data_IF_672447988320
#
_entry.id   IF_672447988320
#
_cell.length_a   1.000
_cell.length_b   1.000
_cell.length_c   1.000
_cell.angle_alpha   90.00
_cell.angle_beta   90.00
_cell.angle_gamma   90.00
#
_symmetry.space_group_name_H-M   'P 1'
#
loop_
_entity.id
_entity.type
_entity.pdbx_description
1 polymer ?
#
# COMPACT_ATOMS: atom_id res chain seq x y z
N UNK A 1 6.80 34.95 32.21
CA UNK A 1 7.84 34.57 31.60
C UNK A 1 9.69 35.46 31.76
N UNK A 2 10.17 35.04 32.35
CA UNK A 2 11.33 35.67 32.67
C UNK A 2 12.79 35.23 32.20
N UNK A 3 13.27 36.14 31.27
CA UNK A 3 13.93 36.39 30.47
C UNK A 3 15.56 36.22 31.46
N UNK A 4 16.51 35.31 31.63
CA UNK A 4 17.71 35.93 32.21
C UNK A 4 19.19 35.62 31.01
N UNK A 5 19.72 37.01 31.35
CA UNK A 5 20.99 37.44 30.19
C UNK A 5 22.00 36.64 30.84
N UNK A 6 22.76 35.71 29.91
CA UNK A 6 23.81 35.82 30.12
C UNK A 6 25.32 36.75 29.67
N UNK A 7 26.56 36.21 30.17
CA UNK A 7 27.58 37.13 30.13
C UNK A 7 28.12 37.13 28.56
N UNK A 8 27.27 36.55 27.84
CA UNK A 8 27.36 36.49 26.09
C UNK A 8 26.21 37.34 25.75
N UNK A 9 25.56 38.11 26.29
CA UNK A 9 24.28 38.98 25.24
C UNK A 9 23.32 37.86 25.17
N UNK A 10 23.21 36.24 25.17
CA UNK A 10 22.29 35.99 24.63
C UNK A 10 21.20 35.88 25.79
N UNK A 11 19.75 35.34 25.04
CA UNK A 11 18.38 35.73 25.87
C UNK A 11 17.86 34.26 26.47
N UNK A 12 18.50 33.55 27.65
CA UNK A 12 17.60 32.40 27.86
C UNK A 12 16.42 32.50 28.30
N UNK A 13 15.60 31.59 27.88
CA UNK A 13 14.25 31.45 28.01
C UNK A 13 14.34 30.66 28.86
N UNK A 14 14.25 30.86 30.66
CA UNK A 14 13.89 30.13 31.66
C UNK A 14 12.79 29.21 31.83
N UNK A 15 12.37 28.23 31.91
CA UNK A 15 11.57 27.20 31.04
C UNK A 15 9.92 27.28 32.06
N UNK A 16 9.01 27.24 31.37
CA UNK A 16 7.86 26.68 31.92
C UNK A 16 7.67 25.28 33.01
N UNK A 17 6.84 24.99 33.76
CA UNK A 17 7.06 23.21 34.60
C UNK A 17 7.05 22.57 33.15
N UNK A 18 6.18 22.31 32.57
CA UNK A 18 6.41 21.48 31.29
C UNK A 18 6.66 21.71 29.91
N UNK A 19 7.37 20.95 28.95
CA UNK A 19 7.76 21.27 27.32
C UNK A 19 6.58 21.01 26.72
N UNK A 20 5.85 21.77 26.09
CA UNK A 20 5.42 21.61 24.80
C UNK A 20 5.43 20.55 23.96
N UNK A 21 4.23 20.16 23.27
CA UNK A 21 4.19 18.97 21.98
C UNK A 21 5.18 19.58 20.69
N UNK A 22 4.87 21.18 20.38
CA UNK A 22 5.81 21.60 19.39
C UNK A 22 7.89 21.54 19.71
N UNK A 23 7.84 22.07 21.34
CA UNK A 23 8.84 21.57 21.69
C UNK A 23 9.85 20.31 21.85
N UNK A 24 8.77 19.57 22.03
CA UNK A 24 9.32 18.39 21.75
C UNK A 24 9.48 17.38 20.67
N UNK A 25 8.68 18.04 19.68
CA UNK A 25 8.78 17.81 17.84
C UNK A 25 10.33 18.37 17.34
N UNK A 26 10.51 19.52 18.13
CA UNK A 26 11.73 20.65 17.58
C UNK A 26 13.09 19.87 18.07
N UNK A 27 13.04 19.40 19.52
CA UNK A 27 14.10 18.51 20.56
C UNK A 27 14.19 17.21 19.84
N UNK A 28 12.94 16.29 19.20
CA UNK A 28 13.53 14.93 18.34
C UNK A 28 14.16 15.35 16.85
N UNK A 29 13.66 15.91 16.92
CA UNK A 29 14.07 17.26 15.04
C UNK A 29 16.15 16.79 15.30
N UNK A 30 15.91 17.89 16.35
CA UNK A 30 18.11 18.09 16.96
C UNK A 30 18.52 16.81 17.22
N UNK A 31 17.46 15.93 17.89
CA UNK A 31 18.43 14.64 18.31
C UNK A 31 18.81 13.64 17.45
N UNK A 32 17.73 13.69 16.38
CA UNK A 32 18.27 12.98 14.85
C UNK A 32 19.23 13.57 14.18
N UNK A 33 19.33 14.65 14.40
CA UNK A 33 20.30 15.49 13.42
C UNK A 33 21.69 15.30 13.85
N UNK A 34 21.88 14.93 15.09
CA UNK A 34 23.35 14.74 16.70
C UNK A 34 23.29 13.10 16.07
N UNK A 35 22.00 12.31 15.96
CA UNK A 35 22.94 11.02 15.44
C UNK A 35 23.02 10.59 14.66
N UNK A 36 22.70 11.46 13.61
CA UNK A 36 23.07 11.30 12.09
C UNK A 36 24.49 11.93 11.54
N UNK A 37 25.21 12.54 12.78
CA UNK A 37 25.99 13.20 12.45
C UNK A 37 27.48 12.88 13.53
N UNK A 38 26.60 11.82 14.38
CA UNK A 38 27.60 11.02 15.01
C UNK A 38 27.81 9.66 15.66
N UNK A 39 29.16 9.14 15.86
CA UNK A 39 28.64 7.36 16.10
C UNK A 39 28.29 7.39 16.99
N UNK A 40 26.97 6.28 16.90
CA UNK A 40 26.05 5.84 17.79
C UNK A 40 26.88 5.27 19.68
N UNK A 41 28.21 4.73 19.26
CA UNK A 41 28.85 4.03 20.00
C UNK A 41 29.02 5.31 20.84
N UNK A 42 29.50 6.73 20.47
CA UNK A 42 30.35 7.55 21.24
C UNK A 42 28.77 9.01 21.72
N UNK A 43 27.75 8.29 21.26
CA UNK A 43 26.43 9.51 21.79
C UNK A 43 26.20 9.06 23.35
N UNK A 44 26.63 10.06 24.03
CA UNK A 44 26.15 10.16 25.64
C UNK A 44 25.13 11.38 25.66
N UNK A 45 24.48 11.10 26.58
CA UNK A 45 23.62 12.31 27.40
C UNK A 45 23.58 13.44 27.45
N UNK A 46 24.78 13.34 27.83
CA UNK A 46 25.69 14.91 28.00
C UNK A 46 25.86 15.68 26.43
N UNK A 47 26.43 15.12 25.77
CA UNK A 47 26.55 15.57 24.50
C UNK A 47 25.12 15.66 23.52
N UNK A 48 24.53 14.62 23.46
CA UNK A 48 23.01 15.24 23.28
C UNK A 48 22.10 16.54 24.00
N UNK A 49 22.54 16.31 25.01
CA UNK A 49 22.12 17.31 25.69
C UNK A 49 22.86 19.13 24.90
N UNK A 50 23.94 19.12 25.34
CA UNK A 50 24.63 20.56 24.72
C UNK A 50 24.10 20.53 23.24
N UNK A 51 24.27 19.85 22.50
CA UNK A 51 24.33 20.00 20.71
C UNK A 51 22.35 20.05 20.43
N UNK A 52 22.07 19.92 21.54
CA UNK A 52 20.29 20.29 21.30
C UNK A 52 19.71 21.77 22.07
N UNK A 53 20.62 21.68 23.28
CA UNK A 53 20.74 23.46 23.89
C UNK A 53 21.23 24.50 23.18
N UNK A 54 22.33 24.07 22.26
CA UNK A 54 22.79 24.87 20.94
C UNK A 54 21.76 25.07 20.21
N UNK A 55 21.11 23.83 19.84
CA UNK A 55 20.32 24.33 18.52
C UNK A 55 18.78 25.15 18.61
N UNK A 56 18.13 24.53 19.93
CA UNK A 56 16.93 24.89 19.77
C UNK A 56 16.73 25.76 21.00
N UNK A 57 18.33 26.64 21.33
CA UNK A 57 18.17 27.58 22.46
C UNK A 57 17.21 27.19 24.01
N UNK A 58 17.09 26.19 24.12
CA UNK A 58 16.28 26.01 25.26
C UNK A 58 17.46 25.33 26.45
N UNK A 59 17.28 25.21 27.41
CA UNK A 59 18.63 24.82 29.46
C UNK A 59 17.35 23.46 29.29
N UNK A 60 17.65 22.19 29.09
CA UNK A 60 17.33 20.95 28.92
C UNK A 60 17.95 20.25 30.32
N UNK A 61 18.21 21.18 31.41
CA UNK A 61 19.12 20.91 32.92
C UNK A 61 18.42 20.20 34.05
N UNK A 62 16.91 20.46 33.04
CA UNK A 62 15.94 19.84 34.08
C UNK A 62 14.93 18.76 33.96
N UNK A 63 15.03 18.63 32.34
CA UNK A 63 14.08 17.73 31.73
C UNK A 63 14.99 16.69 30.97
N UNK A 64 15.81 16.11 31.66
CA UNK A 64 16.57 14.67 32.07
C UNK A 64 16.06 13.46 31.23
N UNK A 65 14.90 13.46 31.00
CA UNK A 65 13.94 12.48 31.52
C UNK A 65 13.42 12.24 29.70
N UNK A 66 12.58 13.54 29.43
CA UNK A 66 12.54 14.05 28.23
C UNK A 66 13.33 13.95 27.35
N UNK A 67 14.67 14.16 27.17
CA UNK A 67 15.88 13.98 26.53
C UNK A 67 15.89 12.22 26.42
N UNK A 68 16.39 11.81 27.80
CA UNK A 68 16.58 10.13 27.74
C UNK A 68 15.31 9.42 26.90
N UNK A 69 14.15 9.83 26.98
CA UNK A 69 12.88 9.29 26.49
C UNK A 69 13.03 9.71 24.85
N UNK A 70 13.20 10.93 24.01
CA UNK A 70 13.68 11.05 23.02
C UNK A 70 14.57 10.70 22.19
N UNK A 71 15.89 10.62 22.83
CA UNK A 71 17.09 10.03 22.05
C UNK A 71 16.42 8.27 22.21
N UNK A 72 16.12 7.91 22.96
CA UNK A 72 15.69 6.04 22.92
C UNK A 72 15.00 6.18 21.78
N UNK A 73 14.31 7.12 21.16
CA UNK A 73 13.05 6.73 20.51
C UNK A 73 13.76 6.92 18.94
N UNK A 74 14.70 8.32 18.78
CA UNK A 74 15.03 8.25 17.42
C UNK A 74 16.13 6.66 17.27
N UNK A 75 16.94 6.44 18.31
CA UNK A 75 17.80 5.30 18.33
C UNK A 75 17.21 4.23 17.75
N UNK A 76 15.56 3.82 18.26
CA UNK A 76 14.61 3.00 17.75
C UNK A 76 14.23 3.24 16.59
N UNK A 77 14.15 4.25 16.05
CA UNK A 77 13.45 4.68 14.65
C UNK A 77 14.74 4.26 13.30
N UNK A 78 15.68 4.75 14.42
CA UNK A 78 17.05 4.68 12.90
C UNK A 78 17.20 3.04 13.20
N UNK A 79 17.26 2.14 14.11
CA UNK A 79 17.02 0.14 14.31
C UNK A 79 16.41 -0.11 13.13
N UNK A 80 15.14 0.15 13.30
CA UNK A 80 14.02 -0.14 12.19
C UNK A 80 14.44 0.45 11.08
N UNK A 81 14.64 1.39 10.52
CA UNK A 81 15.06 1.90 9.16
C UNK A 81 16.16 1.29 8.58
N UNK A 82 16.95 0.56 9.74
CA UNK A 82 18.50 -0.07 9.19
C UNK A 82 17.77 -1.86 8.55
N UNK A 83 17.00 -2.03 9.53
CA UNK A 83 16.45 -3.41 9.61
C UNK A 83 15.22 -3.56 8.38
N UNK A 84 14.67 -2.08 7.90
CA UNK A 84 13.97 -2.25 6.56
C UNK A 84 14.55 -1.88 5.65
N UNK A 85 15.59 -1.32 5.64
CA UNK A 85 16.44 -0.90 4.69
C UNK A 85 17.25 -2.85 4.34
N UNK A 86 17.39 -3.62 5.05
CA UNK A 86 18.21 -4.89 4.61
C UNK A 86 17.35 -5.66 4.22
N UNK A 87 16.11 -5.42 4.43
CA UNK A 87 14.51 -6.46 4.25
C UNK A 87 14.07 -5.87 2.87
N UNK A 88 14.04 -4.73 2.46
CA UNK A 88 14.13 -4.28 1.06
C UNK A 88 15.07 -4.85 0.10
N UNK A 89 14.47 -5.89 -0.94
CA UNK A 89 15.43 -6.53 -2.16
C UNK A 89 16.34 -5.26 -2.82
N UNK A 90 17.47 -5.91 -3.02
CA UNK A 90 18.48 -4.87 -2.86
C UNK A 90 18.10 -4.38 -4.91
N UNK A 91 18.30 -3.37 -5.25
CA UNK A 91 17.92 -2.43 -6.55
C UNK A 91 17.78 -3.30 -7.55
N UNK A 92 18.90 -3.73 -7.95
CA UNK A 92 19.62 -4.78 -9.19
C UNK A 92 18.15 -6.39 -8.98
N UNK A 93 18.10 -6.42 -7.84
CA UNK A 93 17.19 -7.89 -7.70
C UNK A 93 15.91 -7.37 -8.17
N UNK A 94 15.66 -6.21 -8.30
CA UNK A 94 14.05 -5.15 -8.44
C UNK A 94 14.21 -5.27 -10.56
N UNK A 95 15.55 -5.11 -10.82
CA UNK A 95 15.72 -5.35 -12.62
C UNK A 95 15.27 -6.70 -12.72
N UNK A 96 16.12 -7.43 -12.23
CA UNK A 96 15.57 -9.18 -12.48
C UNK A 96 14.45 -9.73 -12.06
N UNK A 97 14.01 -9.33 -11.02
CA UNK A 97 12.17 -9.65 -10.97
C UNK A 97 11.67 -8.85 -11.74
N UNK A 98 11.93 -8.04 -12.31
CA UNK A 98 10.97 -7.04 -13.79
C UNK A 98 11.07 -8.37 -14.56
N UNK A 99 12.45 -8.33 -14.95
CA UNK A 99 12.61 -9.43 -16.13
C UNK A 99 12.14 -10.23 -16.09
N UNK A 100 12.17 -11.24 -14.86
CA UNK A 100 11.16 -12.88 -14.60
C UNK A 100 9.96 -12.36 -14.93
N UNK A 101 9.54 -11.19 -14.12
CA UNK A 101 8.04 -11.26 -14.59
C UNK A 101 7.65 -10.75 -15.85
N UNK A 102 8.23 -10.20 -16.51
CA UNK A 102 8.00 -10.12 -18.05
C UNK A 102 7.98 -11.45 -18.70
N UNK A 103 9.00 -12.16 -18.65
CA UNK A 103 9.17 -13.60 -19.17
C UNK A 103 7.93 -14.30 -18.65
N UNK A 104 7.73 -14.64 -17.50
CA UNK A 104 6.67 -15.07 -16.74
C UNK A 104 5.07 -14.96 -17.17
N UNK A 105 4.87 -13.05 -17.01
CA UNK A 105 3.58 -12.58 -17.84
C UNK A 105 3.35 -13.45 -19.73
N UNK A 106 4.36 -13.54 -20.55
CA UNK A 106 4.31 -13.75 -21.69
C UNK A 106 3.69 -15.07 -21.58
N UNK A 107 5.09 -16.23 -20.94
CA UNK A 107 5.07 -17.18 -20.89
C UNK A 107 3.49 -17.75 -20.61
N UNK A 108 2.89 -17.41 -19.52
CA UNK A 108 1.45 -16.81 -18.91
C UNK A 108 0.54 -17.17 -19.90
N UNK A 109 0.33 -15.81 -20.46
CA UNK A 109 -0.28 -15.40 -21.69
C UNK A 109 -0.37 -16.41 -22.66
N UNK A 110 0.79 -17.13 -23.55
CA UNK A 110 0.36 -18.36 -24.20
C UNK A 110 0.13 -19.64 -23.92
N UNK A 111 0.51 -20.04 -22.47
CA UNK A 111 -0.39 -20.79 -21.57
C UNK A 111 -1.83 -20.86 -22.06
N UNK A 112 -2.34 -19.81 -21.53
CA UNK A 112 -3.61 -19.60 -20.93
C UNK A 112 -4.48 -19.61 -23.15
N UNK A 113 -3.64 -18.85 -24.32
CA UNK A 113 -4.20 -19.22 -25.26
C UNK A 113 -4.22 -20.41 -25.57
N UNK A 114 -3.98 -21.65 -25.25
CA UNK A 114 -4.00 -23.14 -25.90
C UNK A 114 -4.52 -23.56 -25.08
N UNK A 115 -4.96 -23.07 -23.41
CA UNK A 115 -5.64 -24.52 -22.37
C UNK A 115 -7.24 -24.40 -22.67
N UNK A 116 -7.56 -25.94 -23.11
CA UNK A 116 -8.22 -26.46 -23.31
C UNK A 116 -9.44 -26.03 -21.68
N UNK A 117 -9.16 -25.87 -20.80
CA UNK A 117 -9.49 -25.54 -19.37
C UNK A 117 -10.03 -23.86 -19.22
N UNK A 118 -9.57 -23.42 -20.62
CA UNK A 118 -9.46 -22.14 -20.30
C UNK A 118 -10.72 -21.02 -20.05
N UNK A 119 -12.31 -21.58 -20.20
CA UNK A 119 -13.27 -21.10 -20.10
C UNK A 119 -13.48 -21.42 -18.74
N UNK A 120 -13.16 -22.28 -18.17
CA UNK A 120 -13.22 -22.73 -16.61
C UNK A 120 -12.75 -21.90 -15.66
N UNK A 121 -11.83 -21.37 -16.12
CA UNK A 121 -10.39 -20.49 -14.93
C UNK A 121 -10.33 -18.92 -15.67
N UNK A 122 -10.40 -18.64 -17.15
CA UNK A 122 -10.33 -17.53 -17.99
C UNK A 122 -10.18 -16.58 -16.78
N UNK A 123 -11.66 -16.75 -16.30
CA UNK A 123 -11.92 -15.29 -15.60
C UNK A 123 -10.95 -15.27 -14.04
N UNK A 124 -10.25 -15.79 -14.06
CA UNK A 124 -9.69 -15.81 -12.25
C UNK A 124 -8.12 -15.34 -12.79
N UNK A 125 -7.93 -15.55 -14.08
CA UNK A 125 -6.45 -15.43 -14.69
C UNK A 125 -6.96 -13.58 -15.41
N UNK A 126 -7.97 -13.32 -15.78
CA UNK A 126 -8.44 -11.78 -16.01
C UNK A 126 -8.13 -11.08 -14.63
N UNK A 127 -8.77 -11.58 -13.32
CA UNK A 127 -8.74 -10.86 -12.32
C UNK A 127 -7.30 -11.10 -11.80
N UNK A 128 -6.45 -11.90 -11.89
CA UNK A 128 -4.86 -11.76 -11.33
C UNK A 128 -4.20 -10.91 -12.23
N UNK A 129 -4.53 -10.70 -13.81
CA UNK A 129 -3.60 -9.75 -14.59
C UNK A 129 -4.17 -8.05 -14.39
N UNK A 130 -5.45 -7.60 -13.60
CA UNK A 130 -5.90 -7.05 -13.40
C UNK A 130 -5.17 -6.17 -11.84
N UNK A 131 -5.28 -7.20 -10.79
CA UNK A 131 -5.15 -7.04 -9.47
C UNK A 131 -3.42 -6.66 -10.13
N UNK A 132 -2.74 -7.18 -10.80
CA UNK A 132 -1.40 -6.75 -10.95
C UNK A 132 -1.06 -5.61 -11.62
N UNK A 133 -2.42 -5.10 -12.13
CA UNK A 133 -2.04 -3.60 -12.60
C UNK A 133 -2.13 -2.29 -11.33
N UNK A 134 -2.63 -2.78 -10.46
CA UNK A 134 -2.71 -2.10 -9.15
C UNK A 134 -1.37 -1.71 -8.25
N UNK A 135 -0.65 -3.07 -7.96
CA UNK A 135 0.73 -3.21 -7.40
C UNK A 135 2.19 -2.85 -8.72
N UNK A 136 1.91 -2.85 -9.70
CA UNK A 136 3.12 -2.80 -10.76
C UNK A 136 3.13 -1.63 -11.34
N UNK A 137 4.02 -1.17 -12.00
CA UNK A 137 4.42 -0.38 -12.65
C UNK A 137 5.05 -0.71 -14.08
N UNK A 138 5.01 0.87 -15.40
CA UNK A 138 6.26 0.24 -16.49
C UNK A 138 5.28 -0.73 -17.54
N UNK A 139 6.93 -1.46 -17.62
CA UNK A 139 6.05 -2.35 -18.67
C UNK A 139 5.58 -3.76 -18.25
N UNK A 140 5.56 -3.92 -17.21
CA UNK A 140 5.06 -5.18 -16.28
C UNK A 140 3.39 -4.92 -16.21
N UNK A 141 2.75 -3.78 -16.06
CA UNK A 141 1.68 -3.15 -16.03
C UNK A 141 1.47 -3.35 -17.11
N UNK A 142 2.30 -2.55 -18.28
CA UNK A 142 1.76 -2.18 -19.67
C UNK A 142 1.45 -3.97 -20.44
N UNK A 143 2.27 -4.73 -20.08
CA UNK A 143 1.88 -5.92 -20.39
C UNK A 143 0.32 -6.71 -19.47
N UNK A 144 0.58 -6.40 -18.38
CA UNK A 144 -0.55 -7.30 -17.85
C UNK A 144 -2.10 -6.32 -17.94
N UNK A 145 -1.80 -4.89 -18.46
CA UNK A 145 -3.28 -4.52 -18.87
C UNK A 145 -3.46 -4.85 -20.34
N UNK A 146 -2.65 -4.96 -20.87
CA UNK A 146 -2.38 -5.71 -22.40
C UNK A 146 -3.19 -7.28 -22.72
N UNK A 147 -2.60 -8.16 -21.95
CA UNK A 147 -2.99 -9.62 -21.85
C UNK A 147 -4.38 -9.44 -20.84
N UNK A 148 -4.76 -8.74 -20.07
CA UNK A 148 -6.48 -8.91 -19.22
C UNK A 148 -7.10 -8.44 -20.06
N UNK A 149 -6.86 -7.77 -21.34
CA UNK A 149 -7.85 -6.75 -22.34
C UNK A 149 -7.80 -8.35 -23.50
N UNK A 150 -6.78 -9.15 -23.85
CA UNK A 150 -6.46 -9.34 -24.91
C UNK A 150 -7.32 -10.75 -24.86
N UNK A 151 -7.35 -11.62 -23.35
CA UNK A 151 -7.72 -12.77 -22.47
C UNK A 151 -9.39 -12.74 -22.33
N UNK A 152 -9.53 -11.16 -21.68
CA UNK A 152 -10.64 -10.94 -21.78
C UNK A 152 -11.57 -11.17 -22.94
N UNK A 153 -11.07 -10.42 -24.30
CA UNK A 153 -11.92 -10.23 -25.26
C UNK A 153 -12.08 -11.95 -25.62
N UNK A 154 -10.67 -12.64 -25.51
CA UNK A 154 -11.11 -14.40 -25.96
C UNK A 154 -12.47 -14.81 -24.98
N UNK A 155 -12.06 -14.82 -23.74
CA UNK A 155 -13.64 -15.34 -22.51
C UNK A 155 -14.49 -15.06 -23.09
N UNK A 156 -14.80 -13.84 -24.15
CA UNK A 156 -15.94 -13.35 -24.05
C UNK A 156 -17.10 -14.13 -25.20
N UNK A 157 -15.84 -14.74 -25.98
CA UNK A 157 -16.05 -15.34 -27.32
C UNK A 157 -15.87 -16.94 -27.35
N UNK A 158 -15.32 -17.19 -25.99
CA UNK A 158 -15.61 -18.96 -25.39
C UNK A 158 -17.19 -19.23 -25.39
N UNK A 159 -17.83 -20.55 -25.49
CA UNK A 159 -19.41 -20.54 -25.73
C UNK A 159 -19.41 -21.49 -23.41
N UNK A 160 -20.08 -20.57 -23.02
CA UNK A 160 -20.36 -20.70 -21.73
C UNK A 160 -21.91 -21.74 -21.45
N UNK A 161 -21.75 -22.81 -21.93
CA UNK A 161 -22.92 -23.43 -21.44
C UNK A 161 -23.11 -23.58 -19.88
N UNK A 162 -22.50 -23.04 -19.25
CA UNK A 162 -22.22 -22.75 -17.82
C UNK A 162 -23.46 -21.27 -17.63
N UNK A 163 -23.41 -20.44 -18.59
CA UNK A 163 -24.19 -19.70 -17.83
C UNK A 163 -25.79 -19.96 -18.31
N UNK A 164 -26.98 -19.48 -17.29
CA UNK A 164 -28.46 -19.73 -17.77
C UNK A 164 -28.57 -18.88 -18.95
N UNK A 165 -29.97 -19.83 -19.49
CA UNK A 165 -30.62 -19.62 -20.22
C UNK A 165 -31.87 -18.34 -20.14
N UNK A 166 -30.87 -17.63 -21.14
CA UNK A 166 -31.90 -16.20 -21.32
C UNK A 166 -33.42 -16.12 -21.16
N UNK A 167 -34.12 -15.62 -20.38
CA UNK A 167 -35.74 -15.18 -19.59
C UNK A 167 -35.46 -16.23 -18.45
N UNK A 168 -34.39 -17.27 -18.12
CA UNK A 168 -34.93 -17.86 -17.00
C UNK A 168 -34.43 -17.45 -15.90
N UNK A 169 -34.52 -18.62 -14.78
CA UNK A 169 -34.03 -17.91 -13.06
C UNK A 169 -33.03 -18.36 -12.84
N UNK A 170 -31.59 -17.62 -12.88
CA UNK A 170 -30.47 -18.33 -12.52
C UNK A 170 -30.47 -19.03 -11.27
N UNK A 171 -29.53 -19.87 -10.99
CA UNK A 171 -29.06 -19.86 -9.92
C UNK A 171 -28.41 -18.78 -8.87
N UNK A 172 -28.11 -19.08 -7.60
CA UNK A 172 -27.51 -18.25 -7.13
C UNK A 172 -26.14 -17.98 -7.23
N UNK A 173 -25.66 -19.27 -7.47
CA UNK A 173 -24.25 -19.71 -7.73
C UNK A 173 -23.81 -18.96 -9.45
N UNK A 174 -24.64 -18.95 -10.73
CA UNK A 174 -24.70 -18.75 -11.38
C UNK A 174 -25.03 -16.91 -11.37
N UNK A 175 -25.59 -16.63 -10.64
CA UNK A 175 -25.64 -15.27 -10.34
C UNK A 175 -24.59 -14.43 -10.25
N UNK A 176 -23.86 -14.90 -9.31
CA UNK A 176 -23.07 -14.77 -8.61
C UNK A 176 -21.43 -14.65 -9.80
N UNK A 177 -21.46 -15.74 -10.48
CA UNK A 177 -20.36 -16.05 -10.87
C UNK A 177 -20.78 -14.60 -12.45
N UNK A 178 -21.85 -14.90 -12.59
CA UNK A 178 -21.90 -13.77 -13.94
C UNK A 178 -22.05 -12.00 -13.51
N UNK A 179 -22.28 -11.71 -11.89
CA UNK A 179 -21.97 -10.79 -11.32
C UNK A 179 -20.22 -10.32 -11.25
N UNK A 180 -19.24 -10.95 -11.13
CA UNK A 180 -17.87 -11.36 -10.82
C UNK A 180 -17.54 -10.87 -12.53
N UNK A 181 -18.50 -11.18 -13.32
CA UNK A 181 -17.37 -11.65 -14.94
C UNK A 181 -17.73 -10.06 -15.71
N UNK A 182 -19.41 -9.80 -15.05
CA UNK A 182 -19.62 -8.55 -15.43
C UNK A 182 -18.55 -7.32 -15.31
N UNK A 183 -18.66 -7.14 -13.76
CA UNK A 183 -17.81 -6.28 -12.95
C UNK A 183 -16.23 -6.50 -13.42
N UNK A 184 -15.41 -7.40 -13.76
CA UNK A 184 -13.97 -7.75 -14.28
C UNK A 184 -13.64 -7.04 -15.54
N UNK A 185 -15.07 -7.53 -16.98
CA UNK A 185 -15.04 -7.10 -17.84
C UNK A 185 -15.17 -5.66 -18.10
N UNK A 186 -16.04 -5.04 -17.26
CA UNK A 186 -16.26 -3.64 -17.23
C UNK A 186 -14.60 -2.80 -17.35
N UNK A 187 -14.04 -3.39 -15.76
CA UNK A 187 -13.10 -2.41 -15.20
C UNK A 187 -11.84 -2.76 -16.31
N UNK A 188 -12.11 -3.66 -17.92
CA UNK A 188 -11.38 -3.97 -18.59
C UNK A 188 -11.40 -2.52 -19.99
N UNK A 189 -12.23 -2.23 -19.90
CA UNK A 189 -13.36 -1.53 -20.75
C UNK A 189 -14.24 -2.12 -22.17
N UNK A 190 -14.53 -3.25 -21.78
CA UNK A 190 -15.11 -4.34 -22.48
C UNK A 190 -16.88 -4.44 -21.92
N UNK A 191 -17.83 -3.92 -22.62
CA UNK A 191 -19.32 -4.48 -22.47
C UNK A 191 -19.47 -6.09 -22.30
N UNK A 192 -20.04 -6.40 -20.87
CA UNK A 192 -20.68 -7.27 -20.66
C UNK A 192 -22.55 -7.73 -21.35
N UNK A 193 -22.33 -8.57 -22.52
CA UNK A 193 -23.60 -8.76 -22.86
C UNK A 193 -24.91 -8.78 -22.00
N UNK A 194 -24.26 -9.61 -20.49
CA UNK A 194 -25.42 -10.11 -19.79
C UNK A 194 -25.56 -8.60 -18.59
N UNK A 195 -24.68 -7.76 -18.58
CA UNK A 195 -24.97 -6.49 -18.16
C UNK A 195 -26.26 -5.88 -17.62
N UNK A 196 -27.23 -5.82 -18.55
CA UNK A 196 -28.64 -5.32 -18.49
C UNK A 196 -29.48 -6.50 -17.51
N UNK A 197 -29.18 -7.80 -18.36
CA UNK A 197 -29.97 -8.58 -17.75
C UNK A 197 -29.49 -9.27 -15.96
N UNK A 198 -28.46 -8.88 -15.56
CA UNK A 198 -28.29 -8.77 -14.25
C UNK A 198 -28.63 -7.51 -13.58
N UNK A 199 -28.41 -6.33 -14.04
CA UNK A 199 -28.81 -5.55 -13.30
C UNK A 199 -30.77 -5.47 -13.34
N UNK A 200 -31.21 -5.96 -14.38
CA UNK A 200 -32.55 -5.81 -14.42
C UNK A 200 -33.32 -7.26 -13.59
N UNK A 201 -32.37 -8.30 -13.14
CA UNK A 201 -32.77 -9.35 -11.98
C UNK A 201 -32.64 -8.57 -10.91
N UNK A 202 -31.20 -8.02 -10.40
CA UNK A 202 -31.60 -7.55 -8.96
C UNK A 202 -32.21 -6.05 -8.87
N UNK A 203 -32.98 -5.39 -9.54
CA UNK A 203 -33.80 -4.51 -9.60
C UNK A 203 -35.71 -5.16 -8.85
N UNK A 204 -35.69 -6.51 -9.28
CA UNK A 204 -36.76 -7.31 -9.13
C UNK A 204 -37.41 -7.06 -7.74
N UNK A 205 -38.47 -6.65 -7.59
CA UNK A 205 -39.56 -6.55 -6.37
C UNK A 205 -40.70 -7.71 -6.29
N UNK A 206 -41.00 -8.78 -5.98
CA UNK A 206 -40.23 -8.80 -4.42
C UNK A 206 -38.67 -9.86 -4.69
N UNK A 207 -37.60 -10.14 -4.15
CA UNK A 207 -36.87 -10.56 -4.43
C UNK A 207 -36.39 -11.57 -4.63
N UNK A 208 -36.23 -12.23 -5.52
CA UNK A 208 -36.19 -13.84 -6.27
C UNK A 208 -35.26 -14.14 -4.99
N UNK A 209 -34.43 -14.26 -4.78
CA UNK A 209 -33.59 -15.10 -3.60
C UNK A 209 -33.84 -13.64 -2.04
N UNK A 210 -34.03 -14.52 -1.63
CA UNK A 210 -33.95 -14.42 0.06
C UNK A 210 -34.41 -14.95 0.83
N UNK A 211 -34.37 -14.60 2.52
CA UNK A 211 -35.10 -15.95 3.54
C UNK A 211 -36.49 -15.29 3.01
N UNK A 212 -36.84 -16.96 3.26
CA UNK A 212 -38.56 -17.37 3.05
C UNK A 212 -39.41 -16.30 4.51
N UNK A 213 -40.25 -15.33 3.84
CA UNK A 213 -40.80 -14.28 4.64
C UNK A 213 -42.11 -15.45 5.14
N UNK A 214 -41.93 -15.84 6.30
CA UNK A 214 -42.97 -16.58 6.75
C UNK A 214 -43.77 -15.57 7.69
#
# INVERSE_FOLDING_TARGET
MYTKMTSTGSSLIVNPRTISKELEAKIAAAIAGVIASHDVAKLTTKLVRQAVEKEVHVSLTNHKDVLKRLMHQELRKLKAQKVAKRAAPEPWKLAMRREAMIKGLHRVYQLLRGAAGFPAWGLHAIQSLYDLQAVEQGEVLRLATLYARLIGARWLKEDRHADWAVGTVPTPTQLVSAIAAVYLLERLGVSHARRVEVLDFCERLPAVYGPKVD
#
